data_IF_030935558106
#
_entry.id   IF_030935558106
#
_cell.length_a   1.000
_cell.length_b   1.000
_cell.length_c   1.000
_cell.angle_alpha   90.00
_cell.angle_beta   90.00
_cell.angle_gamma   90.00
#
_symmetry.space_group_name_H-M   'P 1'
#
loop_
_entity.id
_entity.type
_entity.pdbx_description
1 polymer ?
#
# COMPACT_ATOMS: atom_id res chain seq x y z
N UNK A 1 1.26 -7.65 6.08
CA UNK A 1 1.90 -7.08 7.33
C UNK A 1 2.99 -8.03 7.36
N UNK A 2 4.15 -7.51 8.38
CA UNK A 2 4.95 -8.10 8.38
C UNK A 2 5.19 -8.84 9.95
N UNK A 3 5.62 -10.07 9.59
CA UNK A 3 5.86 -10.75 11.25
C UNK A 3 6.89 -9.88 11.99
N UNK A 4 6.78 -9.98 13.42
CA UNK A 4 7.26 -9.10 14.36
C UNK A 4 8.03 -10.05 14.98
N UNK A 5 7.60 -11.22 15.25
CA UNK A 5 7.88 -12.43 16.40
C UNK A 5 7.95 -13.66 15.39
N UNK A 6 8.84 -14.59 16.18
CA UNK A 6 8.41 -16.12 15.44
C UNK A 6 7.31 -16.80 15.67
N UNK A 7 6.42 -17.35 14.83
CA UNK A 7 5.86 -18.87 15.37
C UNK A 7 5.59 -19.79 14.58
N UNK A 8 5.80 -20.85 15.38
CA UNK A 8 5.95 -22.03 15.40
C UNK A 8 5.53 -23.11 14.75
N UNK A 9 4.11 -22.53 15.25
CA UNK A 9 2.27 -23.17 15.52
C UNK A 9 1.86 -24.10 16.23
N UNK A 10 2.99 -23.31 17.49
CA UNK A 10 2.66 -23.60 19.16
C UNK A 10 2.19 -22.26 19.50
N UNK A 11 1.15 -22.21 19.88
CA UNK A 11 0.25 -23.06 20.58
C UNK A 11 -0.63 -23.06 18.81
N UNK A 12 -1.54 -24.13 19.12
CA UNK A 12 -1.94 -24.23 17.72
C UNK A 12 -3.59 -23.57 17.53
N UNK A 13 -4.02 -23.35 16.01
CA UNK A 13 -4.78 -22.37 15.95
C UNK A 13 -6.06 -22.97 16.78
N UNK A 14 -7.08 -22.36 17.22
CA UNK A 14 -8.60 -22.47 18.14
C UNK A 14 -8.95 -23.83 17.47
N UNK A 15 -9.52 -24.58 17.90
CA UNK A 15 -10.89 -25.30 17.16
C UNK A 15 -10.79 -25.22 15.76
N UNK A 16 -11.77 -25.82 14.95
CA UNK A 16 -11.43 -26.45 13.45
C UNK A 16 -10.95 -25.12 12.52
N UNK A 17 -10.17 -24.39 12.87
CA UNK A 17 -9.99 -23.04 11.76
C UNK A 17 -8.84 -23.65 11.00
N UNK A 18 -8.45 -24.71 10.83
CA UNK A 18 -7.02 -24.95 9.84
C UNK A 18 -5.68 -25.36 10.19
N UNK A 19 -4.64 -25.31 9.49
CA UNK A 19 -3.35 -25.18 9.73
C UNK A 19 -2.58 -24.41 10.18
N UNK A 20 -1.94 -24.25 11.26
CA UNK A 20 -0.92 -22.83 11.39
C UNK A 20 -0.22 -22.65 10.53
N UNK A 21 0.10 -21.31 9.93
CA UNK A 21 1.02 -20.81 8.83
C UNK A 21 2.45 -20.51 10.12
N UNK A 22 3.59 -20.97 9.42
CA UNK A 22 4.39 -20.88 10.50
C UNK A 22 5.16 -19.66 9.99
N UNK A 23 5.68 -18.73 10.88
CA UNK A 23 5.95 -17.32 10.57
C UNK A 23 7.61 -17.05 11.27
N UNK A 24 8.52 -16.66 10.84
CA UNK A 24 10.05 -15.98 10.80
C UNK A 24 9.22 -14.63 11.03
N UNK A 25 9.68 -13.61 11.55
CA UNK A 25 10.44 -12.35 12.10
C UNK A 25 11.13 -11.94 10.25
N UNK A 26 10.12 -10.90 10.20
CA UNK A 26 10.51 -10.16 8.77
C UNK A 26 9.65 -10.92 7.58
N UNK A 27 9.31 -11.87 7.87
CA UNK A 27 8.16 -12.60 6.70
C UNK A 27 7.32 -11.47 6.27
N UNK A 28 6.50 -11.36 4.94
CA UNK A 28 5.62 -10.71 4.73
C UNK A 28 4.32 -11.36 4.69
N UNK A 29 3.36 -11.27 5.33
CA UNK A 29 1.98 -11.97 5.46
C UNK A 29 1.03 -11.05 4.37
N UNK A 30 0.41 -11.77 3.79
CA UNK A 30 -0.93 -11.50 3.14
C UNK A 30 -1.76 -11.48 4.29
N UNK A 31 -2.64 -10.77 4.50
CA UNK A 31 -3.93 -11.38 5.46
C UNK A 31 -4.88 -11.41 4.60
N UNK A 32 -5.88 -12.62 4.64
CA UNK A 32 -7.22 -12.70 4.27
C UNK A 32 -8.26 -12.68 5.05
N UNK A 33 -7.89 -12.94 6.18
CA UNK A 33 -9.01 -13.03 7.04
C UNK A 33 -8.64 -12.53 8.53
N UNK A 34 -9.42 -11.02 8.57
CA UNK A 34 -9.11 -10.77 10.08
C UNK A 34 -9.84 -9.73 10.82
N UNK A 35 -10.56 -10.56 11.73
CA UNK A 35 -11.91 -9.99 12.54
C UNK A 35 -11.50 -9.38 13.66
N UNK A 36 -11.57 -7.88 13.68
CA UNK A 36 -10.89 -6.99 14.91
C UNK A 36 -11.04 -7.58 16.55
N UNK A 37 -11.86 -8.81 16.80
CA UNK A 37 -12.40 -9.23 17.62
C UNK A 37 -11.67 -10.51 18.07
N UNK A 38 -11.21 -10.97 16.41
CA UNK A 38 -10.58 -12.37 16.56
C UNK A 38 -8.84 -11.90 17.31
N UNK A 39 -8.22 -13.34 18.20
CA UNK A 39 -6.96 -13.28 18.04
C UNK A 39 -5.98 -13.82 17.39
N UNK A 40 -6.94 -14.28 16.29
CA UNK A 40 -5.98 -15.38 15.19
C UNK A 40 -6.45 -15.23 14.16
N UNK A 41 -5.37 -14.90 13.40
CA UNK A 41 -6.04 -14.49 11.76
C UNK A 41 -5.28 -15.75 10.82
N UNK A 42 -6.01 -15.64 9.33
CA UNK A 42 -5.41 -16.64 8.66
C UNK A 42 -4.95 -15.57 7.36
N UNK A 43 -3.76 -16.05 7.29
CA UNK A 43 -3.05 -15.05 6.02
C UNK A 43 -2.10 -16.14 5.03
N UNK A 44 -1.23 -15.74 4.03
CA UNK A 44 -0.24 -16.05 3.18
C UNK A 44 0.96 -15.56 3.60
N UNK A 45 2.07 -16.35 3.59
CA UNK A 45 3.54 -16.18 3.62
C UNK A 45 3.74 -15.51 2.04
N UNK A 46 4.29 -14.66 1.57
CA UNK A 46 4.76 -14.33 0.53
C UNK A 46 5.43 -15.14 0.23
N UNK A 47 6.82 -15.20 1.01
CA UNK A 47 8.06 -15.71 0.48
C UNK A 47 7.90 -17.18 -0.03
N UNK A 48 7.19 -18.01 0.89
CA UNK A 48 6.76 -19.15 1.32
C UNK A 48 5.68 -19.99 -0.08
N UNK A 49 4.50 -18.82 -0.04
CA UNK A 49 3.54 -19.05 -0.58
C UNK A 49 2.12 -20.17 0.32
N UNK A 50 2.82 -20.68 1.27
CA UNK A 50 1.94 -21.49 2.46
C UNK A 50 1.09 -20.23 2.89
N UNK A 51 -0.48 -20.90 3.09
CA UNK A 51 -1.35 -20.06 3.68
C UNK A 51 -1.76 -21.31 5.42
N UNK A 52 -2.31 -20.32 6.28
CA UNK A 52 -3.28 -20.76 7.58
C UNK A 52 -3.08 -19.99 8.37
N UNK A 53 -3.31 -20.23 9.47
CA UNK A 53 -3.81 -19.65 10.75
C UNK A 53 -2.40 -18.99 11.71
N UNK A 54 -2.46 -17.59 12.09
CA UNK A 54 -1.10 -16.99 13.02
C UNK A 54 -2.06 -15.97 14.15
N UNK A 55 -1.39 -15.97 15.21
CA UNK A 55 -1.90 -15.00 16.22
C UNK A 55 -1.52 -13.63 15.96
N UNK A 56 -2.29 -12.96 16.14
CA UNK A 56 -2.82 -11.57 15.11
C UNK A 56 -1.80 -10.78 15.77
N UNK A 57 -0.85 -11.27 17.40
CA UNK A 57 0.02 -10.44 18.10
C UNK A 57 1.44 -10.74 17.17
N UNK A 58 1.59 -12.18 16.53
CA UNK A 58 2.72 -12.16 16.14
C UNK A 58 2.92 -11.31 14.77
N UNK A 59 2.28 -10.24 14.05
CA UNK A 59 2.29 -9.41 13.61
C UNK A 59 2.22 -8.14 13.30
N UNK A 60 2.61 -7.25 12.93
CA UNK A 60 2.70 -5.54 12.78
C UNK A 60 2.40 -5.36 11.10
N UNK A 61 1.65 -3.99 11.50
CA UNK A 61 1.57 -3.20 10.38
C UNK A 61 3.02 -3.13 9.61
N UNK A 62 3.10 -3.90 8.19
CA UNK A 62 4.24 -3.66 7.57
C UNK A 62 4.52 -2.10 6.74
N UNK A 63 5.44 -1.17 7.00
CA UNK A 63 5.74 0.04 7.27
C UNK A 63 6.73 -0.75 6.24
N UNK A 64 6.70 -0.32 4.75
CA UNK A 64 7.44 -0.49 3.93
C UNK A 64 9.03 0.90 4.19
N UNK A 65 9.67 -0.26 4.64
CA UNK A 65 11.04 0.45 5.18
C UNK A 65 11.51 1.61 4.10
N UNK A 66 11.98 3.06 4.41
CA UNK A 66 12.74 4.19 3.80
C UNK A 66 13.36 3.75 2.79
N UNK A 67 13.41 3.01 2.52
CA UNK A 67 14.75 2.63 1.11
C UNK A 67 14.03 2.15 -0.01
N UNK A 68 12.62 2.60 0.25
CA UNK A 68 11.98 2.91 -1.35
C UNK A 68 10.60 4.36 -1.03
N UNK A 69 11.27 4.89 -0.11
CA UNK A 69 10.11 6.25 -0.16
C UNK A 69 10.99 7.72 0.99
N UNK A 70 12.50 7.28 0.52
CA UNK A 70 13.29 8.50 1.19
C UNK A 70 13.00 10.00 0.32
N UNK A 71 12.04 9.62 -0.77
CA UNK A 71 11.81 10.72 -1.62
C UNK A 71 10.65 10.87 -2.12
N UNK A 72 9.43 10.32 -1.69
CA UNK A 72 7.91 10.22 -1.65
C UNK A 72 7.24 10.18 -0.42
N UNK A 73 6.54 11.55 0.28
CA UNK A 73 6.14 12.38 1.14
C UNK A 73 5.47 10.95 1.71
N UNK A 74 5.20 10.86 2.93
CA UNK A 74 4.15 9.46 3.76
C UNK A 74 2.91 9.93 2.81
N UNK A 75 2.20 10.92 2.66
CA UNK A 75 0.99 11.38 2.58
C UNK A 75 0.62 10.81 0.74
N UNK A 76 1.52 10.69 0.06
CA UNK A 76 1.86 9.98 -1.45
C UNK A 76 1.83 11.08 -2.15
N UNK A 77 1.77 12.63 -1.79
CA UNK A 77 1.44 13.97 -2.12
C UNK A 77 3.04 14.52 -2.41
N UNK A 78 3.58 14.52 -3.45
CA UNK A 78 5.20 15.20 -4.06
C UNK A 78 4.85 16.63 -4.01
N UNK A 79 4.02 17.40 -3.95
CA UNK A 79 4.07 18.45 -4.34
C UNK A 79 4.25 19.51 -5.45
N UNK A 80 4.92 20.75 -5.44
CA UNK A 80 4.54 21.20 -7.05
C UNK A 80 5.95 20.37 -7.60
N UNK A 81 5.20 19.36 -8.39
CA UNK A 81 6.34 18.27 -9.33
C UNK A 81 6.10 18.69 -10.60
N UNK A 82 6.57 18.48 -11.64
CA UNK A 82 6.69 18.47 -13.19
C UNK A 82 6.62 17.06 -13.56
N UNK A 83 6.22 16.84 -14.54
CA UNK A 83 5.27 15.32 -15.12
C UNK A 83 7.28 14.42 -15.62
N UNK A 84 8.08 15.05 -15.63
CA UNK A 84 9.53 14.77 -16.23
C UNK A 84 10.01 13.91 -14.88
N UNK A 85 9.64 14.86 -13.68
CA UNK A 85 10.67 14.48 -12.89
C UNK A 85 9.87 13.12 -11.17
N UNK A 86 8.14 13.65 -12.23
CA UNK A 86 7.29 12.25 -11.70
C UNK A 86 7.78 10.94 -12.56
N UNK A 87 8.16 11.13 -13.70
CA UNK A 87 8.56 10.16 -14.54
C UNK A 87 10.17 9.88 -14.03
N UNK A 88 10.73 10.32 -13.76
CA UNK A 88 12.26 9.79 -13.04
C UNK A 88 12.02 9.22 -11.56
N UNK A 89 11.19 9.82 -11.02
CA UNK A 89 10.92 8.94 -9.57
C UNK A 89 10.20 7.67 -9.41
N UNK A 90 9.45 7.30 -10.50
CA UNK A 90 8.52 6.36 -10.70
C UNK A 90 9.08 5.26 -11.90
N UNK A 91 10.11 5.51 -12.61
CA UNK A 91 10.78 4.57 -13.52
C UNK A 91 12.02 3.68 -12.35
N UNK A 92 12.67 3.99 -11.72
CA UNK A 92 12.98 2.44 -11.07
C UNK A 92 12.22 1.92 -9.85
N UNK A 93 10.77 2.01 -9.57
CA UNK A 93 9.72 1.45 -8.85
C UNK A 93 9.33 0.34 -9.29
N UNK A 94 8.41 -0.08 -8.42
CA UNK A 94 7.67 -1.20 -8.89
C UNK A 94 6.18 -1.06 -9.25
N UNK A 95 5.88 -1.73 -9.90
CA UNK A 95 4.05 -1.40 -10.63
C UNK A 95 3.53 -1.07 -9.52
N UNK A 96 1.87 -0.51 -9.77
CA UNK A 96 1.57 0.69 -8.56
C UNK A 96 1.89 1.23 -7.73
N UNK A 97 3.09 1.64 -7.73
CA UNK A 97 3.41 2.73 -7.28
C UNK A 97 2.80 4.04 -7.38
N UNK A 98 2.48 5.01 -6.86
CA UNK A 98 1.65 6.56 -7.48
C UNK A 98 2.46 7.18 -6.50
N UNK A 99 1.92 8.67 -7.13
CA UNK A 99 2.37 10.01 -6.72
C UNK A 99 1.25 11.02 -7.34
N UNK A 100 0.76 12.01 -6.13
CA UNK A 100 0.03 12.94 -6.43
C UNK A 100 0.84 14.50 -6.50
N UNK A 101 1.20 15.14 -8.27
CA UNK A 101 2.03 16.25 -7.81
C UNK A 101 0.09 17.29 -8.25
N UNK A 102 1.17 18.29 -7.97
CA UNK A 102 0.45 19.81 -8.62
C UNK A 102 1.64 20.45 -9.53
N UNK A 103 0.91 20.78 -10.67
CA UNK A 103 1.61 21.30 -11.75
C UNK A 103 2.20 22.94 -10.89
N UNK A 104 3.18 23.23 -11.64
CA UNK A 104 3.99 24.40 -10.77
C UNK A 104 3.59 25.66 -11.78
N UNK A 105 3.09 25.40 -12.87
CA UNK A 105 2.23 26.22 -14.27
C UNK A 105 0.63 27.29 -13.66
N UNK A 106 -0.01 26.12 -13.23
CA UNK A 106 -1.36 26.29 -13.01
C UNK A 106 -1.58 25.85 -11.80
N UNK A 107 -1.58 26.72 -10.58
CA UNK A 107 -2.12 26.18 -9.23
C UNK A 107 -3.15 25.68 -8.50
N UNK A 108 -4.36 25.19 -9.65
CA UNK A 108 -5.36 24.31 -9.44
C UNK A 108 -5.28 23.28 -9.91
N UNK A 109 -3.86 23.02 -11.10
CA UNK A 109 -4.44 21.70 -11.72
C UNK A 109 -3.70 20.68 -10.72
N UNK A 110 -4.08 19.32 -10.57
CA UNK A 110 -3.36 18.42 -9.99
C UNK A 110 -3.23 16.92 -10.60
N UNK A 111 -2.32 16.26 -10.77
CA UNK A 111 -2.12 15.05 -11.82
C UNK A 111 -1.55 13.66 -10.56
N UNK A 112 -2.32 12.67 -11.06
CA UNK A 112 -1.68 11.51 -10.29
C UNK A 112 -1.16 10.89 -11.36
N UNK A 113 0.31 10.57 -10.73
CA UNK A 113 1.28 9.49 -11.63
C UNK A 113 1.24 8.49 -11.03
N UNK A 114 1.10 7.26 -11.76
CA UNK A 114 1.17 6.02 -11.22
C UNK A 114 2.59 4.91 -12.59
N UNK A 115 2.80 3.79 -12.27
CA UNK A 115 4.15 3.05 -12.83
C UNK A 115 2.74 2.00 -12.67
N UNK A 116 2.42 1.59 -14.09
CA UNK A 116 1.59 0.33 -14.96
C UNK A 116 2.13 -0.18 -15.42
N UNK A 117 2.24 -1.50 -15.60
CA UNK A 117 2.81 -2.68 -16.35
C UNK A 117 3.70 -1.90 -17.11
N UNK A 118 4.91 -1.83 -16.21
CA UNK A 118 6.36 -0.69 -16.85
C UNK A 118 6.19 0.40 -17.20
N UNK A 119 4.75 1.07 -17.44
CA UNK A 119 4.84 2.22 -18.43
C UNK A 119 4.16 3.53 -16.63
N UNK A 120 4.30 4.26 -17.64
CA UNK A 120 4.23 5.62 -16.54
C UNK A 120 2.90 6.29 -17.11
N UNK A 121 1.88 6.43 -16.23
CA UNK A 121 0.32 6.81 -17.04
C UNK A 121 0.38 8.05 -15.49
N UNK A 122 0.11 9.12 -16.70
CA UNK A 122 -0.65 10.37 -15.43
C UNK A 122 -2.17 10.62 -15.72
N UNK A 123 -2.83 10.44 -14.91
CA UNK A 123 -4.14 11.18 -14.65
C UNK A 123 -4.31 12.54 -14.11
N UNK A 124 -4.98 13.57 -15.06
CA UNK A 124 -5.36 14.60 -14.73
C UNK A 124 -6.40 14.28 -13.62
N UNK A 125 -6.28 15.43 -12.44
CA UNK A 125 -7.29 15.59 -11.69
C UNK A 125 -7.45 17.02 -11.86
N UNK A 126 -9.16 16.87 -12.17
CA UNK A 126 -10.00 18.17 -11.88
C UNK A 126 -10.58 18.56 -10.94
N UNK A 127 -10.51 20.13 -10.79
CA UNK A 127 -11.27 20.78 -9.82
C UNK A 127 -12.36 21.41 -9.93
N UNK A 128 -13.43 21.27 -9.49
CA UNK A 128 -14.46 22.15 -10.17
C UNK A 128 -15.52 22.12 -8.50
N UNK A 129 -15.71 23.36 -8.05
CA UNK A 129 -16.90 23.74 -6.74
C UNK A 129 -15.98 22.93 -5.49
N UNK A 130 -14.92 23.29 -5.55
CA UNK A 130 -14.50 22.26 -4.39
C UNK A 130 -14.11 20.67 -4.64
N UNK A 131 -14.41 20.32 -4.97
CA UNK A 131 -14.36 18.72 -5.21
C UNK A 131 -12.99 18.41 -6.19
N UNK A 132 -12.73 17.07 -6.21
CA UNK A 132 -11.45 16.79 -7.46
C UNK A 132 -12.49 15.42 -7.56
N UNK A 133 -11.61 16.03 -8.92
CA UNK A 133 -12.89 14.92 -10.08
C UNK A 133 -11.21 14.08 -11.29
N UNK A 134 -11.24 12.43 -11.01
CA UNK A 134 -10.66 11.92 -12.06
C UNK A 134 -11.32 11.48 -13.16
N UNK A 135 -13.13 11.11 -13.05
CA UNK A 135 -13.62 11.68 -14.02
C UNK A 135 -15.00 12.41 -13.98
N UNK A 136 -15.96 12.49 -14.77
CA UNK A 136 -17.13 13.33 -14.23
C UNK A 136 -17.86 12.51 -13.77
N UNK A 137 -17.99 11.38 -13.97
CA UNK A 137 -18.63 10.44 -13.15
C UNK A 137 -18.45 10.52 -11.51
N UNK A 138 -17.38 11.15 -11.03
CA UNK A 138 -17.42 10.63 -9.72
C UNK A 138 -16.46 11.82 -9.10
N UNK A 139 -16.64 12.30 -7.72
CA UNK A 139 -15.79 13.57 -6.88
C UNK A 139 -15.63 12.97 -5.53
N UNK A 140 -14.68 13.81 -5.35
CA UNK A 140 -14.16 12.87 -3.86
C UNK A 140 -13.97 14.81 -3.40
N UNK A 141 -13.58 14.79 -1.95
CA UNK A 141 -13.73 15.71 -1.07
C UNK A 141 -12.39 16.15 -0.80
N UNK A 142 -11.47 15.00 -0.82
CA UNK A 142 -9.85 15.35 -0.65
C UNK A 142 -9.17 14.18 -1.73
N UNK A 143 -7.70 14.97 -1.63
CA UNK A 143 -6.45 14.37 -2.70
C UNK A 143 -6.13 12.84 -1.76
N UNK A 144 -5.80 13.42 -0.32
CA UNK A 144 -5.46 12.00 0.31
C UNK A 144 -6.39 12.41 1.65
N UNK A 145 -6.58 11.00 2.29
CA UNK A 145 -7.22 10.69 3.54
C UNK A 145 -6.15 10.63 4.48
#
# INVERSE_FOLDING_TARGET
>A
MEASQPYSGIPPPPGNMGPPLRLSPGDIVEVMKAEAEQLWWQGRNAATGESGWFPCSAVRPYICPPHFTLWLPPTRYAGPMERGEAEQLLTPRSDGTFLVRQRVKDAGEFAISIKYRAEIKHIKVMTAEGLYRITEKKAFKGLVV
#
